data_IF_549711923693
#
_entry.id   IF_549711923693
#
_cell.length_a   1.000
_cell.length_b   1.000
_cell.length_c   1.000
_cell.angle_alpha   90.00
_cell.angle_beta   90.00
_cell.angle_gamma   90.00
#
_symmetry.space_group_name_H-M   'P 1'
#
loop_
_entity.id
_entity.type
_entity.pdbx_description
1 polymer ?
#
# COMPACT_ATOMS: atom_id res chain seq x y z
N UNK A 1 33.80 -5.07 14.03
CA UNK A 1 33.80 -3.89 13.31
C UNK A 1 32.00 -3.80 12.76
N UNK A 2 31.23 -3.09 13.06
CA UNK A 2 30.10 -3.37 12.40
C UNK A 2 30.03 -3.35 10.76
N UNK A 3 30.17 -5.04 10.25
CA UNK A 3 30.53 -5.25 8.35
C UNK A 3 28.91 -4.11 7.71
N UNK A 4 29.49 -3.49 7.22
CA UNK A 4 28.74 -2.48 6.15
C UNK A 4 28.49 -3.18 5.12
N UNK A 5 26.95 -2.91 4.85
CA UNK A 5 26.28 -3.25 3.38
C UNK A 5 26.89 -2.67 1.98
N UNK A 6 26.66 -2.56 0.97
CA UNK A 6 27.21 -2.24 -0.10
C UNK A 6 25.83 -2.00 -1.00
N UNK A 7 25.05 -1.00 -1.22
CA UNK A 7 23.79 -0.67 -1.71
C UNK A 7 24.29 -0.02 -3.11
N UNK A 8 23.43 0.05 -3.84
CA UNK A 8 23.97 0.36 -5.51
C UNK A 8 23.25 0.87 -6.33
N UNK A 9 23.20 1.98 -7.48
CA UNK A 9 22.44 2.54 -8.39
C UNK A 9 21.65 3.62 -7.31
N UNK A 10 21.41 4.80 -8.44
CA UNK A 10 20.80 6.16 -8.41
C UNK A 10 19.79 6.06 -7.33
N UNK A 11 18.56 5.38 -7.63
CA UNK A 11 17.36 5.13 -7.17
C UNK A 11 17.45 4.48 -5.79
N UNK A 12 17.96 3.09 -5.63
CA UNK A 12 17.90 2.69 -4.25
C UNK A 12 18.71 3.53 -2.96
N UNK A 13 20.17 3.98 -3.63
CA UNK A 13 20.58 4.95 -2.59
C UNK A 13 19.99 6.45 -2.12
N UNK A 14 19.13 6.65 -3.52
CA UNK A 14 18.09 8.20 -2.85
C UNK A 14 17.66 8.01 -1.97
N UNK A 15 16.29 6.44 -2.50
CA UNK A 15 15.90 6.03 -1.22
C UNK A 15 16.16 5.85 0.35
N UNK A 16 17.47 5.43 0.36
CA UNK A 16 18.06 5.24 1.69
C UNK A 16 17.98 6.19 2.18
N UNK A 17 18.66 7.52 1.40
CA UNK A 17 19.04 9.04 2.19
C UNK A 17 17.55 9.46 2.53
N UNK A 18 16.17 9.50 1.80
CA UNK A 18 15.70 9.79 1.95
C UNK A 18 14.45 9.53 3.17
N UNK A 19 14.71 7.81 3.06
CA UNK A 19 13.65 7.31 4.18
C UNK A 19 14.68 6.46 5.39
N UNK A 20 15.84 6.85 4.97
CA UNK A 20 16.67 6.19 6.29
C UNK A 20 18.35 6.55 6.02
N UNK A 21 18.14 7.65 6.19
CA UNK A 21 19.09 8.53 6.20
C UNK A 21 20.65 8.26 6.94
N UNK A 22 20.66 7.67 8.27
CA UNK A 22 21.03 7.16 9.66
C UNK A 22 22.14 6.14 8.85
N UNK A 23 21.04 5.22 8.58
CA UNK A 23 22.22 3.89 7.87
C UNK A 23 22.89 4.01 6.94
N UNK A 24 22.60 5.26 6.31
CA UNK A 24 23.99 5.42 5.18
C UNK A 24 24.70 6.22 5.89
N UNK A 25 26.12 5.46 5.68
CA UNK A 25 27.73 5.77 6.23
C UNK A 25 28.42 6.22 5.35
N UNK A 26 28.17 6.31 4.01
CA UNK A 26 29.43 6.92 3.22
C UNK A 26 28.48 6.55 1.62
N UNK A 27 28.44 7.45 0.61
CA UNK A 27 28.41 7.29 -0.68
C UNK A 27 29.64 7.73 -1.25
N UNK A 28 29.18 7.19 -2.49
CA UNK A 28 30.62 6.60 -3.24
C UNK A 28 30.11 7.08 -5.06
N UNK A 29 30.91 7.97 -5.70
CA UNK A 29 30.14 8.33 -6.86
C UNK A 29 31.27 8.37 -7.95
N UNK A 30 31.04 7.80 -9.00
CA UNK A 30 32.01 7.53 -9.82
C UNK A 30 32.75 8.86 -10.30
N UNK A 31 33.96 8.69 -10.60
CA UNK A 31 35.12 10.21 -11.17
C UNK A 31 34.32 10.97 -12.09
N UNK A 32 33.56 11.78 -12.24
CA UNK A 32 33.53 12.59 -13.56
C UNK A 32 32.01 12.88 -13.97
N UNK A 33 31.53 12.02 -12.72
CA UNK A 33 30.15 12.18 -13.02
C UNK A 33 29.34 13.48 -12.30
N UNK A 34 29.00 14.25 -13.45
CA UNK A 34 28.34 15.34 -12.86
C UNK A 34 26.62 15.12 -13.40
N UNK A 35 26.13 14.47 -13.88
CA UNK A 35 25.25 14.53 -14.64
C UNK A 35 23.33 14.46 -14.00
N UNK A 36 22.77 15.35 -14.21
CA UNK A 36 21.41 15.82 -13.42
C UNK A 36 20.84 14.88 -12.69
N UNK A 37 21.05 13.28 -12.99
CA UNK A 37 20.42 12.66 -11.96
C UNK A 37 21.09 11.99 -11.07
N UNK A 38 22.16 13.08 -10.39
CA UNK A 38 22.83 12.74 -9.40
C UNK A 38 22.56 13.86 -8.47
N UNK A 39 22.29 14.80 -8.98
CA UNK A 39 21.85 16.16 -8.14
C UNK A 39 20.91 15.95 -6.57
N UNK A 40 19.91 15.38 -6.77
CA UNK A 40 18.85 14.72 -5.90
C UNK A 40 19.41 14.21 -4.73
N UNK A 41 20.46 13.43 -5.40
CA UNK A 41 20.88 12.50 -4.64
C UNK A 41 21.93 13.44 -3.64
N UNK A 42 23.42 13.93 -3.98
CA UNK A 42 23.59 14.83 -3.87
C UNK A 42 23.08 16.08 -2.34
N UNK A 43 22.18 16.66 -3.05
CA UNK A 43 21.18 17.78 -1.85
C UNK A 43 20.70 16.60 -0.77
N UNK A 44 20.11 15.22 -1.17
CA UNK A 44 19.97 14.48 -0.15
C UNK A 44 21.10 14.38 0.96
N UNK A 45 21.82 14.03 0.51
CA UNK A 45 23.11 13.78 1.36
C UNK A 45 24.01 14.51 2.04
N UNK A 46 24.06 15.95 1.67
CA UNK A 46 23.96 17.34 2.34
C UNK A 46 23.40 16.79 3.09
N UNK A 47 21.91 17.31 3.33
CA UNK A 47 20.59 17.37 4.02
C UNK A 47 21.03 16.21 5.05
N UNK A 48 21.26 15.21 4.91
CA UNK A 48 21.64 13.72 5.70
C UNK A 48 22.90 14.24 6.67
N UNK A 49 23.73 15.45 6.15
CA UNK A 49 25.28 15.13 6.21
C UNK A 49 26.02 13.85 6.34
N UNK A 50 25.88 13.16 5.13
CA UNK A 50 26.09 11.75 4.29
C UNK A 50 27.54 12.22 3.94
N UNK A 51 28.67 11.69 4.08
CA UNK A 51 30.11 12.09 3.15
C UNK A 51 29.75 11.46 1.63
N UNK A 52 30.09 12.16 0.75
CA UNK A 52 29.98 12.15 -0.29
C UNK A 52 31.67 11.77 -1.03
N UNK A 53 32.42 10.52 -1.15
CA UNK A 53 33.67 10.13 -1.67
C UNK A 53 33.11 10.30 -3.01
N UNK A 54 34.53 10.61 -4.01
CA UNK A 54 34.94 9.81 -5.45
C UNK A 54 35.23 8.73 -5.74
N UNK A 55 35.31 8.07 -6.37
CA UNK A 55 36.00 6.72 -6.39
C UNK A 55 35.90 6.27 -8.36
N UNK A 56 37.13 5.60 -8.31
CA UNK A 56 37.44 5.62 -10.13
C UNK A 56 36.29 3.86 -10.41
N UNK A 57 35.59 4.37 -11.57
CA UNK A 57 34.46 3.47 -11.57
C UNK A 57 35.23 1.69 -11.72
N UNK A 58 36.34 1.52 -12.35
CA UNK A 58 37.02 0.29 -11.83
C UNK A 58 37.18 -0.57 -10.71
N UNK A 59 37.30 0.49 -9.98
CA UNK A 59 37.52 0.15 -8.25
C UNK A 59 35.60 -0.19 -7.86
N UNK A 60 34.80 0.53 -8.37
CA UNK A 60 33.51 0.48 -8.05
C UNK A 60 32.70 -0.87 -8.09
N UNK A 61 33.49 -1.31 -9.88
CA UNK A 61 32.90 -2.42 -10.64
C UNK A 61 33.70 -3.81 -9.89
N UNK A 62 34.62 -3.29 -8.99
CA UNK A 62 35.45 -4.54 -8.19
C UNK A 62 34.55 -5.09 -7.04
N UNK A 63 33.75 -4.27 -6.19
CA UNK A 63 33.12 -3.79 -5.31
C UNK A 63 31.42 -4.52 -5.46
N UNK A 64 30.86 -5.03 -6.53
CA UNK A 64 29.70 -5.07 -7.10
C UNK A 64 29.72 -6.21 -8.29
N UNK A 65 28.63 -7.61 -8.01
CA UNK A 65 28.44 -8.33 -9.05
C UNK A 65 26.91 -7.10 -9.31
N UNK A 66 26.86 -5.87 -10.45
CA UNK A 66 25.93 -5.32 -10.97
C UNK A 66 26.39 -4.06 -11.53
N UNK A 67 25.02 -3.92 -12.14
CA UNK A 67 25.23 -2.19 -12.64
C UNK A 67 24.73 -1.28 -11.55
N UNK A 68 25.85 -0.57 -11.30
CA UNK A 68 25.71 0.39 -9.97
C UNK A 68 25.38 1.55 -10.82
N UNK A 69 25.86 2.12 -11.85
CA UNK A 69 25.28 2.71 -12.57
C UNK A 69 26.00 4.17 -11.85
N UNK A 70 27.09 4.07 -11.54
CA UNK A 70 28.40 5.23 -10.89
C UNK A 70 27.72 5.23 -9.37
N UNK A 71 26.86 5.33 -8.91
CA UNK A 71 26.71 5.22 -7.42
C UNK A 71 26.89 3.82 -6.60
N UNK A 72 27.21 4.56 -5.31
CA UNK A 72 27.43 2.88 -4.34
C UNK A 72 27.21 3.65 -3.09
N UNK A 73 26.76 3.14 -2.21
CA UNK A 73 26.62 3.41 -0.67
C UNK A 73 27.36 2.61 0.16
N UNK A 74 27.57 2.57 1.44
CA UNK A 74 28.13 1.78 2.99
C UNK A 74 26.67 1.75 3.30
N UNK A 75 25.94 0.94 3.85
CA UNK A 75 24.91 1.41 4.90
C UNK A 75 25.08 0.07 6.08
N UNK A 76 24.26 0.88 7.00
CA UNK A 76 24.43 -0.64 7.83
C UNK A 76 23.83 -1.63 7.58
N UNK A 77 23.83 -3.26 8.02
CA UNK A 77 22.55 -3.69 7.09
C UNK A 77 21.07 -3.45 7.41
N UNK A 78 20.86 -4.13 6.48
CA UNK A 78 19.00 -4.22 6.74
C UNK A 78 18.50 -5.46 7.75
N UNK A 79 18.06 -5.32 8.89
CA UNK A 79 17.44 -6.14 9.44
C UNK A 79 16.45 -6.53 8.96
N UNK A 80 15.63 -7.56 8.95
CA UNK A 80 14.44 -8.28 9.05
C UNK A 80 13.84 -8.08 10.38
N UNK A 81 12.91 -7.03 10.73
CA UNK A 81 12.20 -6.63 11.38
C UNK A 81 11.36 -8.14 12.44
N UNK A 82 11.19 -7.46 13.78
CA UNK A 82 10.68 -8.94 15.18
C UNK A 82 9.23 -8.24 14.94
N UNK A 83 8.81 -8.94 15.52
CA UNK A 83 7.28 -8.69 15.82
C UNK A 83 7.15 -7.29 16.94
N UNK A 84 7.98 -7.32 17.76
CA UNK A 84 8.02 -6.02 18.95
C UNK A 84 8.23 -4.69 18.14
N UNK A 85 8.96 -4.31 17.03
CA UNK A 85 9.53 -3.42 16.14
C UNK A 85 7.81 -2.99 15.28
N UNK A 86 7.82 -3.88 14.60
CA UNK A 86 6.01 -3.75 13.79
C UNK A 86 5.11 -3.47 14.78
N UNK A 87 5.02 -3.53 16.27
CA UNK A 87 3.97 -2.79 17.64
C UNK A 87 4.40 -2.10 17.22
N UNK A 88 5.64 -0.73 17.92
CA UNK A 88 5.93 -0.05 18.06
C UNK A 88 6.45 0.95 16.69
N UNK A 89 6.23 0.16 15.07
CA UNK A 89 5.66 0.84 14.03
C UNK A 89 4.41 1.32 14.18
N UNK A 90 3.32 0.54 14.57
CA UNK A 90 2.00 0.89 14.37
C UNK A 90 1.54 2.00 15.23
N UNK A 91 2.14 1.93 16.62
CA UNK A 91 1.37 3.05 17.53
C UNK A 91 2.45 4.39 17.09
N UNK A 92 3.11 4.53 16.33
CA UNK A 92 3.72 5.79 15.26
C UNK A 92 3.03 6.32 14.23
N UNK A 93 2.19 5.09 13.79
CA UNK A 93 1.43 5.44 12.90
C UNK A 93 0.50 6.13 12.82
N UNK A 94 0.24 7.09 11.31
CA UNK A 94 -0.63 8.61 11.49
C UNK A 94 -1.70 8.09 10.24
N UNK A 95 -2.89 7.85 10.98
CA UNK A 95 -3.55 7.24 9.94
C UNK A 95 -4.23 5.59 10.13
N UNK A 96 -5.33 5.20 8.88
CA UNK A 96 -5.23 3.88 8.88
C UNK A 96 -3.93 2.80 8.28
N UNK A 97 -3.53 2.31 8.97
CA UNK A 97 -2.56 1.54 8.50
C UNK A 97 -2.70 0.71 7.42
N UNK A 98 -1.87 0.09 6.73
CA UNK A 98 -2.51 -1.00 5.47
C UNK A 98 -0.90 -1.73 5.24
N UNK A 99 -0.99 -2.93 5.89
CA UNK A 99 0.10 -4.01 5.71
C UNK A 99 -0.38 -5.23 5.05
N UNK A 100 1.15 -6.09 4.35
CA UNK A 100 0.97 -6.94 2.99
C UNK A 100 1.11 -8.32 4.08
N UNK A 101 0.48 -8.99 4.03
CA UNK A 101 0.99 -10.25 4.61
C UNK A 101 1.31 -11.22 3.15
N UNK A 102 2.38 -11.94 3.31
CA UNK A 102 2.53 -12.85 2.42
C UNK A 102 2.58 -14.66 3.11
N UNK A 103 1.78 -15.09 2.86
CA UNK A 103 1.92 -16.60 3.33
C UNK A 103 2.49 -17.71 2.05
N UNK A 104 3.59 -18.16 2.53
CA UNK A 104 4.13 -19.04 1.82
C UNK A 104 4.73 -18.50 0.21
N UNK A 105 5.20 -17.25 -0.02
CA UNK A 105 5.72 -16.72 -0.97
C UNK A 105 7.36 -17.19 -0.91
N UNK A 106 7.76 -18.63 -1.38
CA UNK A 106 9.00 -18.76 -1.50
C UNK A 106 9.84 -18.67 -2.19
N UNK A 107 9.47 -17.99 -3.69
CA UNK A 107 10.81 -17.30 -4.63
C UNK A 107 10.90 -15.95 -4.23
N UNK A 108 12.25 -15.42 -4.32
CA UNK A 108 12.75 -13.91 -4.27
C UNK A 108 12.35 -13.11 -5.39
N UNK A 109 12.09 -13.29 -6.69
CA UNK A 109 11.40 -12.52 -7.43
C UNK A 109 9.90 -12.17 -7.20
N UNK A 110 8.98 -12.97 -6.83
CA UNK A 110 7.47 -12.79 -6.54
C UNK A 110 8.04 -11.62 -4.63
N UNK A 111 8.90 -12.24 -3.95
CA UNK A 111 8.97 -11.74 -2.55
C UNK A 111 9.31 -9.61 -3.18
N UNK A 112 10.59 -9.97 -3.76
CA UNK A 112 10.89 -8.63 -4.28
C UNK A 112 10.15 -7.96 -5.02
N UNK A 113 9.18 -8.42 -6.04
CA UNK A 113 8.50 -7.83 -6.79
C UNK A 113 6.92 -7.26 -5.81
N UNK A 114 6.92 -8.36 -4.86
CA UNK A 114 5.76 -7.90 -3.88
C UNK A 114 5.81 -6.62 -2.94
N UNK A 115 7.45 -6.52 -2.75
CA UNK A 115 7.89 -4.91 -1.96
C UNK A 115 7.50 -4.02 -2.90
N UNK A 116 8.09 -3.99 -3.70
CA UNK A 116 8.37 -2.91 -4.89
C UNK A 116 6.69 -2.44 -4.59
N UNK A 117 5.68 -3.51 -5.09
CA UNK A 117 4.59 -2.78 -5.73
C UNK A 117 4.16 -2.58 -3.76
N UNK A 118 4.16 -3.02 -2.66
CA UNK A 118 3.32 -2.50 -0.89
C UNK A 118 4.68 -1.17 -0.95
N UNK A 119 5.35 -0.65 -1.26
CA UNK A 119 6.29 0.48 -1.16
C UNK A 119 5.47 1.50 -1.63
N UNK A 120 5.18 0.56 -3.31
CA UNK A 120 4.42 1.92 -4.13
C UNK A 120 3.13 2.67 -3.85
N UNK A 121 2.85 0.89 -3.10
CA UNK A 121 0.84 1.65 -2.55
C UNK A 121 0.96 1.74 -1.52
N UNK A 122 1.93 2.51 -0.43
CA UNK A 122 2.28 3.12 0.59
C UNK A 122 1.79 2.53 1.78
N UNK A 123 2.54 0.88 1.50
CA UNK A 123 2.32 -0.40 2.72
C UNK A 123 2.86 0.28 3.92
N UNK A 124 2.52 0.13 4.76
CA UNK A 124 3.56 0.19 6.15
C UNK A 124 4.20 -0.73 6.80
N UNK A 125 3.99 -2.06 6.23
CA UNK A 125 5.12 -3.12 6.49
C UNK A 125 4.46 -4.33 5.70
N UNK A 126 5.45 -5.52 5.30
CA UNK A 126 5.35 -6.13 4.54
C UNK A 126 5.39 -7.55 5.80
N UNK A 127 4.80 -8.79 5.98
CA UNK A 127 4.64 -9.50 6.57
C UNK A 127 4.95 -11.02 6.20
N UNK A 128 6.22 -11.62 6.77
CA UNK A 128 6.66 -12.98 6.20
C UNK A 128 6.63 -14.36 7.41
N UNK A 129 6.13 -15.05 7.42
CA UNK A 129 6.51 -16.21 8.34
C UNK A 129 7.82 -16.50 8.45
N UNK A 130 8.25 -16.68 9.47
CA UNK A 130 9.86 -17.12 9.30
C UNK A 130 10.55 -18.11 8.48
N UNK A 131 9.14 -19.25 8.57
CA UNK A 131 9.66 -20.59 7.97
C UNK A 131 8.44 -20.71 6.35
N UNK A 132 9.66 -21.11 5.35
CA UNK A 132 8.21 -21.52 4.08
C UNK A 132 7.90 -19.93 3.48
N UNK A 133 9.20 -18.89 3.56
CA UNK A 133 8.82 -17.61 2.62
C UNK A 133 10.48 -17.20 2.16
N UNK A 134 10.51 -16.48 1.33
CA UNK A 134 11.90 -16.24 0.91
C UNK A 134 11.99 -14.96 1.63
N UNK A 135 13.68 -15.62 2.10
CA UNK A 135 14.35 -14.47 2.85
C UNK A 135 14.77 -12.87 1.92
N UNK A 136 15.26 -12.31 2.77
CA UNK A 136 15.87 -11.17 2.06
C UNK A 136 17.50 -11.20 1.25
N UNK A 137 17.48 -11.54 0.24
CA UNK A 137 18.85 -11.81 -0.25
C UNK A 137 19.18 -10.94 -1.33
N UNK A 138 20.27 -10.59 -1.90
CA UNK A 138 20.76 -10.18 -3.03
C UNK A 138 19.66 -10.10 -3.99
N UNK A 139 18.98 -11.50 -4.66
CA UNK A 139 18.03 -11.29 -6.02
C UNK A 139 16.76 -10.68 -5.22
N UNK A 140 16.10 -10.60 -4.28
CA UNK A 140 15.25 -9.81 -3.76
C UNK A 140 15.30 -8.51 -3.37
N UNK A 141 16.67 -7.87 -2.84
CA UNK A 141 16.96 -6.23 -2.96
C UNK A 141 16.98 -5.71 -4.51
N UNK A 142 17.56 -6.90 -5.89
CA UNK A 142 17.62 -6.21 -7.12
C UNK A 142 16.67 -6.30 -7.71
N UNK A 143 15.04 -7.30 -7.12
CA UNK A 143 13.85 -7.08 -8.31
C UNK A 143 13.34 -5.84 -7.18
N UNK A 144 13.41 -5.49 -5.89
CA UNK A 144 12.69 -4.28 -5.21
C UNK A 144 12.89 -2.87 -5.71
N UNK A 145 13.93 -2.59 -6.29
CA UNK A 145 14.49 -1.38 -6.76
C UNK A 145 14.79 -0.68 -5.91
N UNK A 146 15.36 -0.65 -4.71
CA UNK A 146 15.37 -0.38 -3.67
C UNK A 146 14.16 -0.27 -2.51
N UNK A 147 12.67 -0.69 -2.73
CA UNK A 147 11.56 -1.01 -1.55
C UNK A 147 12.20 -1.62 -0.66
N UNK A 148 13.06 -2.62 -0.59
CA UNK A 148 13.64 -3.58 -0.27
C UNK A 148 13.90 -3.17 0.96
N UNK A 149 15.05 -1.60 1.55
CA UNK A 149 15.64 -0.69 2.02
C UNK A 149 14.77 0.47 2.81
N UNK A 150 13.55 0.23 2.10
CA UNK A 150 13.17 1.43 2.31
C UNK A 150 11.34 0.89 3.58
N UNK A 151 10.64 -0.11 2.98
CA UNK A 151 9.39 -1.09 3.69
C UNK A 151 9.76 -1.69 4.67
N UNK A 152 9.47 -1.85 5.64
CA UNK A 152 10.01 -2.92 6.76
C UNK A 152 9.46 -4.31 6.11
N UNK A 153 10.08 -5.42 6.46
CA UNK A 153 9.89 -6.25 6.41
C UNK A 153 10.36 -7.52 7.50
N UNK A 154 9.11 -7.60 7.83
CA UNK A 154 8.54 -8.44 9.24
C UNK A 154 8.10 -9.76 9.52
N UNK A 155 9.62 -10.81 10.05
CA UNK A 155 9.44 -11.70 9.95
C UNK A 155 8.30 -13.07 11.11
N UNK A 156 7.46 -13.46 10.99
CA UNK A 156 6.68 -13.60 12.54
C UNK A 156 7.08 -14.96 12.41
N UNK A 157 7.09 -15.65 14.12
CA UNK A 157 6.82 -16.90 14.04
C UNK A 157 5.83 -17.97 13.58
N UNK A 158 4.98 -17.16 14.32
CA UNK A 158 3.24 -17.81 13.73
C UNK A 158 2.45 -16.81 13.56
N UNK A 159 1.78 -16.99 12.20
CA UNK A 159 1.49 -16.16 11.27
C UNK A 159 0.11 -16.07 11.94
N UNK A 160 -0.47 -17.44 12.43
CA UNK A 160 -1.84 -17.31 12.69
C UNK A 160 -2.14 -16.23 14.10
N UNK A 161 -1.30 -16.63 15.05
CA UNK A 161 -1.03 -15.90 16.35
C UNK A 161 -0.83 -14.09 16.13
N UNK A 162 -0.08 -13.94 15.07
CA UNK A 162 0.12 -12.53 14.43
C UNK A 162 -1.37 -11.98 14.49
N UNK A 163 -1.81 -12.28 13.00
CA UNK A 163 -3.32 -12.46 12.83
C UNK A 163 -4.32 -11.61 14.18
N UNK A 164 -4.10 -12.68 14.49
CA UNK A 164 -5.35 -12.85 15.92
C UNK A 164 -5.09 -11.42 16.56
N UNK A 165 -3.57 -10.77 17.06
CA UNK A 165 -2.91 -9.50 17.29
C UNK A 165 -3.66 -8.41 16.81
N UNK A 166 -3.35 -8.42 15.41
CA UNK A 166 -3.57 -7.09 14.43
C UNK A 166 -5.36 -6.97 14.69
N UNK A 167 -5.87 -7.95 14.78
CA UNK A 167 -7.39 -7.78 14.24
C UNK A 167 -7.77 -7.47 15.99
N UNK A 168 -7.25 -7.69 17.20
CA UNK A 168 -7.42 -7.32 18.58
C UNK A 168 -6.59 -5.44 18.40
N UNK A 169 -6.04 -5.34 17.45
CA UNK A 169 -5.80 -3.83 17.48
C UNK A 169 -6.39 -3.13 16.60
N UNK A 170 -8.09 -3.76 16.24
CA UNK A 170 -8.76 -2.58 15.37
C UNK A 170 -8.03 -3.15 13.77
N UNK A 171 -7.15 -3.87 12.98
CA UNK A 171 -6.93 -3.82 11.83
C UNK A 171 -8.23 -5.28 11.28
N UNK A 172 -8.87 -4.73 10.05
CA UNK A 172 -9.41 -5.77 9.31
C UNK A 172 -8.29 -6.48 8.79
N UNK A 173 -8.39 -7.72 8.58
CA UNK A 173 -7.93 -8.83 7.72
C UNK A 173 -8.81 -9.82 6.66
N UNK A 174 -7.93 -9.09 5.12
CA UNK A 174 -8.67 -9.42 4.13
C UNK A 174 -7.89 -10.25 3.32
N UNK A 175 -8.68 -11.72 3.47
CA UNK A 175 -7.58 -12.64 2.90
C UNK A 175 -8.09 -12.95 1.21
N UNK A 176 -7.06 -13.17 0.18
CA UNK A 176 -7.35 -13.28 -1.07
C UNK A 176 -7.58 -14.90 -1.09
N UNK A 177 -8.77 -15.39 -1.88
CA UNK A 177 -8.83 -16.57 -2.08
C UNK A 177 -9.84 -16.67 -3.20
N UNK A 178 -9.34 -18.18 -4.26
CA UNK A 178 -10.45 -18.20 -5.56
C UNK A 178 -12.00 -18.73 -5.45
N UNK A 179 -11.88 -19.02 -3.96
CA UNK A 179 -13.21 -19.70 -3.97
C UNK A 179 -13.90 -18.42 -2.88
N UNK A 180 -13.76 -17.59 -2.53
CA UNK A 180 -14.17 -16.35 -2.23
C UNK A 180 -15.85 -15.87 -2.85
N UNK A 181 -16.73 -15.63 -1.88
CA UNK A 181 -17.92 -15.24 -2.84
C UNK A 181 -18.14 -13.53 -3.27
N UNK A 182 -16.93 -13.07 -1.70
CA UNK A 182 -17.15 -11.80 -2.43
C UNK A 182 -15.73 -10.95 -3.48
N UNK A 183 -15.91 -10.47 -4.51
CA UNK A 183 -14.91 -9.30 -4.82
C UNK A 183 -14.17 -8.39 -4.04
N UNK A 184 -12.66 -8.50 -4.80
CA UNK A 184 -11.82 -7.20 -4.26
C UNK A 184 -12.50 -5.74 -4.23
N UNK A 185 -13.04 -5.38 -5.22
CA UNK A 185 -13.70 -4.26 -5.60
C UNK A 185 -14.92 -3.87 -4.54
N UNK A 186 -15.20 -5.07 -3.94
CA UNK A 186 -16.88 -4.45 -2.84
C UNK A 186 -16.33 -5.01 -1.67
N UNK A 187 -14.99 -5.16 -1.32
CA UNK A 187 -14.82 -4.71 0.05
C UNK A 187 -14.12 -3.86 0.34
N UNK A 188 -14.64 -2.94 1.30
CA UNK A 188 -13.87 -1.53 1.99
C UNK A 188 -12.93 -2.17 2.90
N UNK A 189 -11.32 -1.17 2.35
CA UNK A 189 -10.07 -1.19 2.61
C UNK A 189 -9.78 -0.25 2.83
N UNK A 190 -10.70 0.67 3.41
CA UNK A 190 -10.29 2.31 3.63
C UNK A 190 -9.99 2.79 4.76
N UNK A 191 -10.27 1.56 5.72
CA UNK A 191 -10.06 1.74 7.27
C UNK A 191 -8.52 1.08 7.14
N UNK A 192 -8.09 0.61 8.80
CA UNK A 192 -6.45 -0.57 8.87
C UNK A 192 -7.01 -1.86 8.63
N UNK A 193 -6.01 -1.74 7.81
CA UNK A 193 -6.22 -2.92 6.67
C UNK A 193 -5.26 -3.73 6.59
N UNK A 194 -4.95 -5.27 7.04
CA UNK A 194 -4.22 -6.97 6.35
C UNK A 194 -4.75 -6.84 5.23
N UNK A 195 -3.97 -6.84 4.50
CA UNK A 195 -4.13 -7.75 3.18
C UNK A 195 -3.38 -8.83 2.70
N UNK A 196 -4.12 -10.06 3.04
CA UNK A 196 -3.24 -11.41 3.35
C UNK A 196 -3.27 -12.17 1.50
N UNK A 197 -2.11 -12.23 1.04
CA UNK A 197 -1.40 -13.12 -0.25
C UNK A 197 -0.84 -14.49 0.11
N UNK A 198 -1.75 -15.45 -0.38
CA UNK A 198 -1.12 -16.75 -0.69
C UNK A 198 -0.31 -17.08 -1.53
N UNK A 199 0.61 -18.14 -1.78
CA UNK A 199 1.28 -18.59 -2.20
C UNK A 199 1.01 -19.11 -3.57
N UNK A 200 1.76 -19.20 -4.90
CA UNK A 200 1.18 -19.81 -6.02
C UNK A 200 0.55 -21.12 -5.96
N UNK A 201 -0.19 -21.46 -6.46
CA UNK A 201 -0.98 -22.88 -5.95
C UNK A 201 -1.76 -22.77 -5.66
N UNK A 202 -1.00 -23.22 -4.00
CA UNK A 202 -1.66 -24.00 -3.02
C UNK A 202 -2.75 -22.97 -2.11
N UNK A 203 -2.53 -21.44 -2.69
CA UNK A 203 -2.80 -19.79 -1.99
C UNK A 203 -2.46 -20.44 -0.53
N UNK A 204 -3.37 -19.56 0.29
CA UNK A 204 -3.39 -19.40 1.88
C UNK A 204 -3.20 -20.99 2.16
N UNK A 205 -2.34 -20.27 3.52
CA UNK A 205 -2.50 -21.85 4.44
C UNK A 205 -3.86 -21.78 4.83
N UNK A 206 -4.94 -23.19 5.91
CA UNK A 206 -6.02 -23.21 6.23
C UNK A 206 -6.18 -21.92 7.59
N UNK A 207 -4.85 -22.38 8.60
CA UNK A 207 -4.88 -21.59 9.30
C UNK A 207 -5.46 -20.11 9.34
N UNK A 208 -4.24 -19.75 8.44
CA UNK A 208 -4.40 -18.29 8.02
C UNK A 208 -5.44 -17.59 7.22
N UNK A 209 -6.07 -18.38 6.50
CA UNK A 209 -7.65 -18.22 5.90
C UNK A 209 -8.62 -18.12 7.00
N UNK A 210 -9.02 -19.22 8.00
CA UNK A 210 -9.42 -19.01 9.21
C UNK A 210 -9.55 -18.01 10.11
N UNK A 211 -8.37 -17.21 9.99
CA UNK A 211 -8.24 -16.25 10.69
C UNK A 211 -8.73 -14.65 9.47
N UNK A 212 -8.87 -15.25 8.67
CA UNK A 212 -9.35 -13.60 7.56
C UNK A 212 -10.67 -13.33 8.08
N UNK A 213 -11.10 -12.35 8.39
CA UNK A 213 -12.34 -11.41 8.49
C UNK A 213 -12.70 -11.55 7.55
N UNK A 214 -12.55 -11.24 6.53
CA UNK A 214 -12.49 -10.80 5.09
C UNK A 214 -12.24 -11.49 3.84
N UNK A 215 -12.55 -12.81 3.38
CA UNK A 215 -12.31 -13.64 1.85
C UNK A 215 -12.69 -12.91 0.72
N UNK A 216 -11.94 -12.27 -0.33
CA UNK A 216 -12.14 -11.50 -1.03
C UNK A 216 -11.11 -12.73 -2.74
N UNK A 217 -12.30 -12.34 -4.10
CA UNK A 217 -11.39 -13.11 -5.11
C UNK A 217 -11.30 -12.20 -5.88
N UNK A 218 -9.80 -12.30 -6.75
CA UNK A 218 -10.18 -11.12 -8.36
C UNK A 218 -11.06 -11.77 -9.26
N UNK A 219 -11.85 -11.29 -10.02
CA UNK A 219 -12.61 -11.59 -10.98
C UNK A 219 -12.00 -12.27 -11.96
N UNK A 220 -11.90 -13.52 -12.91
CA UNK A 220 -11.57 -14.45 -13.47
C UNK A 220 -12.35 -14.17 -14.35
N UNK A 221 -11.96 -13.47 -15.82
CA UNK A 221 -13.10 -13.76 -17.05
C UNK A 221 -12.30 -15.08 -18.00
N UNK A 222 -11.13 -15.61 -17.93
CA UNK A 222 -10.34 -16.07 -18.81
C UNK A 222 -10.54 -17.80 -17.99
N UNK A 223 -9.60 -18.78 -18.73
CA UNK A 223 -9.70 -20.09 -18.59
C UNK A 223 -8.68 -20.16 -17.61
N UNK A 224 -7.92 -19.46 -16.97
CA UNK A 224 -7.20 -19.56 -15.67
C UNK A 224 -8.26 -19.68 -14.20
N UNK A 225 -7.55 -20.16 -13.50
CA UNK A 225 -7.95 -19.81 -12.37
C UNK A 225 -7.30 -19.19 -11.02
N UNK A 226 -5.98 -18.61 -11.34
CA UNK A 226 -5.24 -17.76 -10.54
C UNK A 226 -4.26 -17.17 -11.38
N UNK A 227 -3.70 -15.90 -11.05
CA UNK A 227 -2.84 -14.85 -11.33
C UNK A 227 -1.68 -15.07 -10.16
N UNK A 228 -0.27 -14.63 -10.94
CA UNK A 228 0.83 -14.76 -10.12
C UNK A 228 0.56 -13.67 -8.93
N UNK A 229 1.34 -14.27 -7.75
CA UNK A 229 1.13 -13.59 -6.59
C UNK A 229 1.57 -12.21 -7.09
N UNK A 230 2.46 -12.00 -7.27
CA UNK A 230 3.01 -10.24 -7.58
C UNK A 230 1.99 -9.20 -7.94
N UNK A 231 1.45 -10.05 -9.50
CA UNK A 231 0.36 -9.20 -10.05
C UNK A 231 -0.94 -9.09 -9.54
N UNK A 232 -1.27 -10.49 -8.63
CA UNK A 232 -2.52 -10.37 -7.67
C UNK A 232 -2.39 -9.11 -6.72
N UNK A 233 -1.37 -9.50 -5.97
CA UNK A 233 -0.76 -8.02 -5.32
C UNK A 233 -0.87 -6.35 -5.17
N UNK A 234 -0.61 -6.60 -6.57
CA UNK A 234 -0.55 -5.30 -7.08
C UNK A 234 -2.27 -4.94 -7.38
N UNK A 235 -3.04 -5.64 -7.78
CA UNK A 235 -4.43 -5.36 -8.31
C UNK A 235 -4.86 -4.86 -6.65
N UNK A 236 -4.35 -5.73 -5.59
CA UNK A 236 -5.80 -5.94 -4.79
C UNK A 236 -4.85 -4.81 -3.56
N UNK A 237 -3.44 -4.13 -3.98
CA UNK A 237 -3.39 -2.87 -3.26
C UNK A 237 -3.52 -1.89 -3.64
N UNK A 238 -3.37 -1.78 -5.41
CA UNK A 238 -4.23 -0.35 -5.83
C UNK A 238 -5.44 -0.40 -5.57
N UNK A 239 -6.23 -1.11 -5.69
CA UNK A 239 -7.28 -1.05 -5.28
C UNK A 239 -7.66 -0.51 -3.54
N UNK A 240 -6.86 -1.07 -2.68
CA UNK A 240 -6.82 -0.15 -1.66
C UNK A 240 -6.51 1.14 -1.61
N UNK A 241 -5.45 2.04 -2.55
CA UNK A 241 -4.97 2.52 -2.49
C UNK A 241 -5.99 3.82 -3.23
N UNK A 242 -6.83 3.03 -4.60
CA UNK A 242 -7.97 3.82 -5.44
C UNK A 242 -9.28 4.62 -4.25
N UNK A 243 -9.32 3.30 -3.32
CA UNK A 243 -10.31 3.39 -1.86
C UNK A 243 -10.05 4.90 -1.11
N UNK A 244 -8.85 4.50 -0.64
CA UNK A 244 -8.26 5.64 0.21
C UNK A 244 -8.28 6.89 -0.16
N UNK A 245 -7.88 7.33 -1.48
CA UNK A 245 -7.61 8.17 -2.13
C UNK A 245 -8.94 9.12 -2.57
N UNK A 246 -10.01 8.30 -2.50
CA UNK A 246 -11.39 8.75 -2.87
C UNK A 246 -11.92 9.48 -1.44
N UNK A 247 -11.49 8.68 -0.76
CA UNK A 247 -12.14 9.31 0.80
C UNK A 247 -11.39 10.16 1.53
N UNK A 248 -10.45 10.27 0.97
CA UNK A 248 -9.57 11.32 1.56
C UNK A 248 -10.00 12.96 0.51
N UNK A 249 -10.36 12.82 -1.01
CA UNK A 249 -11.14 13.64 -1.90
C UNK A 249 -12.76 13.77 -0.92
N UNK A 250 -13.17 13.60 -0.30
CA UNK A 250 -14.80 13.65 0.43
C UNK A 250 -14.74 14.64 1.65
N UNK A 251 -13.79 14.71 2.08
CA UNK A 251 -13.75 16.13 3.28
C UNK A 251 -13.38 16.97 3.20
N UNK A 252 -14.42 17.67 3.11
CA UNK A 252 -14.63 19.01 3.65
C UNK A 252 -14.46 19.89 2.01
N UNK A 253 -16.22 20.17 1.76
CA UNK A 253 -16.04 21.75 1.55
C UNK A 253 -15.60 22.88 2.26
N UNK A 254 -14.91 24.15 1.68
CA UNK A 254 -14.51 24.56 3.02
C UNK A 254 -15.86 25.33 3.01
N UNK A 255 -16.09 26.20 4.63
CA UNK A 255 -16.93 27.47 5.19
C UNK A 255 -16.68 28.80 4.70
N UNK A 256 -16.81 28.42 2.92
CA UNK A 256 -16.11 29.82 2.11
C UNK A 256 -17.56 29.81 1.19
N UNK A 257 -17.89 28.59 0.85
CA UNK A 257 -19.21 28.49 0.10
C UNK A 257 -20.30 28.91 0.53
N UNK A 258 -20.77 28.96 1.51
CA UNK A 258 -22.22 29.97 2.43
C UNK A 258 -21.70 31.27 1.92
N UNK A 259 -22.09 31.72 0.81
CA UNK A 259 -22.50 33.00 0.93
C UNK A 259 -23.73 33.35 -0.04
N UNK A 260 -24.78 33.28 0.04
CA UNK A 260 -26.15 33.07 -1.27
C UNK A 260 -27.11 33.24 0.01
N UNK A 261 -28.37 34.23 -0.55
CA UNK A 261 -29.33 34.56 0.38
C UNK A 261 -30.22 33.35 1.30
N UNK A 262 -30.31 33.54 2.25
CA UNK A 262 -31.19 33.13 3.45
C UNK A 262 -32.13 32.33 2.78
N UNK A 263 -32.69 31.66 1.96
CA UNK A 263 -34.16 31.17 1.51
C UNK A 263 -35.16 31.25 2.78
N UNK A 264 -35.37 32.00 3.61
CA UNK A 264 -36.26 31.15 4.70
C UNK A 264 -37.47 31.03 3.75
N UNK A 265 -37.51 29.02 3.94
CA UNK A 265 -38.74 28.49 3.66
C UNK A 265 -39.83 28.94 5.26
N UNK A 266 -41.10 29.98 4.78
CA UNK A 266 -41.81 29.94 5.93
C UNK A 266 -42.57 29.01 6.09
N UNK A 267 -42.47 28.22 7.18
CA UNK A 267 -43.36 27.36 8.08
C UNK A 267 -45.03 27.55 7.49
N UNK A 268 -45.72 27.37 7.29
CA UNK A 268 -47.18 27.68 7.87
C UNK A 268 -47.68 26.99 8.87
N UNK A 269 -48.10 28.19 9.55
CA UNK A 269 -48.15 28.31 11.07
C UNK A 269 -49.68 27.06 11.47
N UNK A 270 -49.32 26.02 12.48
CA UNK A 270 -50.31 25.38 13.06
C UNK A 270 -51.47 26.00 13.55
N UNK A 271 -52.53 26.00 13.20
CA UNK A 271 -53.78 26.48 13.64
C UNK A 271 -54.79 25.07 13.65
N UNK A 272 -54.97 24.72 14.95
CA UNK A 272 -55.47 23.65 15.16
C UNK A 272 -57.30 23.65 15.25
N UNK A 273 -58.10 22.61 15.46
CA UNK A 273 -58.97 22.37 15.53
C UNK A 273 -59.73 20.99 15.10
N UNK A 274 -60.15 19.87 16.10
CA UNK A 274 -60.79 19.24 16.33
C UNK A 274 -61.49 17.91 15.05
N UNK A 275 -61.48 16.82 15.83
CA UNK A 275 -61.84 15.43 15.46
C UNK A 275 -61.60 14.52 14.48
N UNK A 276 -61.15 13.45 14.66
CA UNK A 276 -61.57 11.70 15.01
C UNK A 276 -61.65 11.32 13.79
N UNK A 277 -61.51 9.67 14.12
CA UNK A 277 -61.57 8.64 13.21
C UNK A 277 -60.40 7.99 11.95
N UNK A 278 -59.80 6.78 12.67
CA UNK A 278 -59.38 5.16 12.32
C UNK A 278 -58.50 5.07 10.75
N UNK A 279 -57.69 4.29 10.83
CA UNK A 279 -57.81 3.68 9.76
C UNK A 279 -57.20 3.15 8.31
N UNK A 280 -55.95 2.27 8.32
CA UNK A 280 -54.89 1.50 7.10
C UNK A 280 -54.61 2.37 6.27
N UNK A 281 -53.24 1.81 5.63
CA UNK A 281 -52.96 1.23 5.18
C UNK A 281 -53.10 0.28 3.84
N UNK A 282 -52.16 0.25 2.90
CA UNK A 282 -51.73 0.43 1.79
C UNK A 282 -51.92 1.51 0.29
N UNK A 283 -51.11 1.60 -0.31
CA UNK A 283 -51.10 1.27 -1.92
C UNK A 283 -49.08 1.45 -1.99
N UNK A 284 -48.67 0.34 -2.14
CA UNK A 284 -47.19 -0.47 -2.74
C UNK A 284 -47.55 0.08 -4.17
N UNK A 285 -46.58 1.07 -5.62
CA UNK A 285 -46.10 0.06 -6.39
C UNK A 285 -47.26 0.07 -7.69
N UNK A 286 -47.14 0.78 -8.77
CA UNK A 286 -47.11 0.56 -10.29
C UNK A 286 -47.71 1.59 -11.32
N UNK A 287 -46.98 1.35 -12.09
CA UNK A 287 -46.98 1.84 -13.70
C UNK A 287 -46.30 2.90 -14.14
N UNK A 288 -45.18 2.52 -14.78
CA UNK A 288 -44.01 3.25 -15.68
C UNK A 288 -45.02 3.91 -17.09
N UNK A 289 -44.02 4.48 -17.49
CA UNK A 289 -44.22 4.93 -19.18
C UNK A 289 -45.01 6.31 -19.25
N UNK A 290 -44.44 7.79 -19.73
CA UNK A 290 -44.92 8.15 -20.98
C UNK A 290 -43.25 9.14 -20.98
N UNK A 291 -42.54 8.92 -21.85
CA UNK A 291 -41.97 9.86 -22.92
C UNK A 291 -41.59 11.60 -22.98
N UNK A 292 -40.32 11.65 -23.54
CA UNK A 292 -40.05 12.40 -24.17
C UNK A 292 -40.17 14.05 -23.54
N UNK A 293 -38.99 14.57 -23.52
CA UNK A 293 -38.46 15.71 -24.89
C UNK A 293 -37.31 16.41 -24.07
N UNK A 294 -36.27 16.21 -25.16
CA UNK A 294 -34.92 16.90 -25.28
C UNK A 294 -34.98 18.88 -25.58
N UNK A 295 -34.66 19.04 -24.49
CA UNK A 295 -33.96 20.69 -24.58
C UNK A 295 -32.69 20.83 -25.09
N UNK A 296 -32.44 20.95 -26.26
CA UNK A 296 -31.05 21.48 -27.04
C UNK A 296 -30.09 22.64 -26.41
N UNK A 297 -28.86 22.90 -26.26
CA UNK A 297 -28.14 23.81 -26.08
C UNK A 297 -28.12 24.51 -27.49
N UNK A 298 -28.57 25.93 -27.02
CA UNK A 298 -27.90 26.85 -28.25
C UNK A 298 -26.37 27.78 -27.79
N UNK A 299 -25.18 27.16 -28.95
CA UNK A 299 -23.93 28.31 -29.24
C UNK A 299 -24.44 28.83 -29.10
N UNK A 300 -23.90 30.35 -28.70
CA UNK A 300 -23.55 31.87 -29.57
C UNK A 300 -23.61 32.82 -28.80
N UNK A 301 -22.67 33.44 -28.60
CA UNK A 301 -22.21 34.69 -28.33
C UNK A 301 -20.15 34.75 -28.42
#
# INVERSE_FOLDING_TARGET
MSDLEKIYGVHAVEAMLRHHPKRVKQVWLADGRSDPRVQPLLELAAQSRVKVGQCERREMDAWIEGVHQGVVADVSPSQVWGEAMLEELLERCEGPPLLLVLDGVTDPHNLGACLRTADAAGALAVIVPKDKSATLNATVRKVACGAAEVIPLVAVTNLARSLEKLQQRGLWVVGTAGEAELEVYQQDMTGPTVLVMGAEGKGMRRLTREHCDYLVKLPMSGSVSSLNVSVATGVCLFEAVRQRNNKRQVKAPSNSDYCGPVCVLRTPAVVGRTRLWHSALLYLLHSAVVTKQYARCPDGA
#
